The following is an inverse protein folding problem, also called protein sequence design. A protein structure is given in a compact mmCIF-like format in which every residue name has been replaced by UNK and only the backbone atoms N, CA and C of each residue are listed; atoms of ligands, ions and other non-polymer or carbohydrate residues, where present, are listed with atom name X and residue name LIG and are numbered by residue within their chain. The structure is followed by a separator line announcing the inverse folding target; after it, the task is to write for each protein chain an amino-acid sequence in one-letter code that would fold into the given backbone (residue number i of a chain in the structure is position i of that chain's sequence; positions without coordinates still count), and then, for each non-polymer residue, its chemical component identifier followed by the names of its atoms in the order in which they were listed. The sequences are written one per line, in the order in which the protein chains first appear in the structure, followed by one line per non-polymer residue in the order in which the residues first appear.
data_IF_713960854937
#
_entry.id   IF_713960854937
#
_cell.length_a   1.000
_cell.length_b   1.000
_cell.length_c   1.000
_cell.angle_alpha   90.00
_cell.angle_beta   90.00
_cell.angle_gamma   90.00
#
_symmetry.space_group_name_H-M   'P 1'
#
loop_
_entity.id
_entity.type
_entity.pdbx_description
1 polymer ?
#
# COMPACT_ATOMS: atom_id res chain seq x y z
N UNK A 1 -17.27 68.88 -52.42
CA UNK A 1 -15.55 69.17 -51.39
C UNK A 1 -15.89 69.45 -50.10
N UNK A 2 -16.51 69.96 -49.27
CA UNK A 2 -16.68 69.86 -48.22
C UNK A 2 -16.89 68.49 -47.17
N UNK A 3 -17.30 67.58 -47.36
CA UNK A 3 -17.73 66.38 -47.10
C UNK A 3 -16.33 65.39 -47.11
N UNK A 4 -15.90 65.75 -48.27
CA UNK A 4 -14.31 64.98 -49.08
C UNK A 4 -13.58 65.02 -47.41
N UNK A 5 -13.44 66.51 -47.16
CA UNK A 5 -12.75 66.88 -46.14
C UNK A 5 -12.85 66.66 -44.89
N UNK A 6 -14.13 66.50 -44.71
CA UNK A 6 -14.70 65.96 -43.15
C UNK A 6 -14.55 64.33 -43.19
N UNK A 7 -14.89 63.72 -44.46
CA UNK A 7 -14.71 61.90 -44.08
C UNK A 7 -13.03 62.03 -44.29
N UNK A 8 -12.17 62.29 -44.31
CA UNK A 8 -10.85 62.32 -44.14
C UNK A 8 -10.16 62.59 -42.98
N UNK A 9 -10.67 63.76 -42.23
CA UNK A 9 -10.49 63.97 -40.90
C UNK A 9 -10.93 62.86 -40.00
N UNK A 10 -12.47 62.49 -40.42
CA UNK A 10 -12.71 61.55 -39.51
C UNK A 10 -12.01 60.54 -39.23
N UNK A 11 -11.59 59.78 -40.38
CA UNK A 11 -11.25 58.23 -40.92
C UNK A 11 -9.35 59.08 -40.51
N UNK A 12 -8.60 59.95 -40.46
CA UNK A 12 -7.58 60.33 -39.65
C UNK A 12 -7.20 60.13 -37.92
N UNK A 13 -8.28 60.75 -37.50
CA UNK A 13 -8.83 61.02 -35.99
C UNK A 13 -9.12 59.11 -35.63
N UNK A 14 -9.50 58.76 -36.49
CA UNK A 14 -10.10 57.35 -36.10
C UNK A 14 -8.99 56.05 -36.21
N UNK A 15 -8.09 56.17 -36.96
CA UNK A 15 -6.66 56.12 -36.99
C UNK A 15 -5.96 56.92 -35.90
N UNK A 16 -6.11 57.68 -35.59
CA UNK A 16 -5.11 58.38 -34.72
C UNK A 16 -5.43 57.37 -33.27
N UNK A 17 -6.96 57.10 -33.14
CA UNK A 17 -7.38 56.74 -31.70
C UNK A 17 -6.92 55.35 -31.59
N UNK A 18 -6.93 54.56 -32.87
CA UNK A 18 -6.63 53.34 -33.17
C UNK A 18 -5.45 53.02 -32.54
N UNK A 19 -4.23 53.71 -33.41
CA UNK A 19 -3.20 53.70 -32.91
C UNK A 19 -2.96 54.06 -31.11
N UNK A 20 -4.08 55.24 -30.80
CA UNK A 20 -3.49 54.94 -28.96
C UNK A 20 -3.98 53.83 -27.94
N UNK A 21 -5.12 53.93 -28.93
CA UNK A 21 -5.83 52.10 -28.15
C UNK A 21 -4.51 51.02 -28.20
N UNK A 22 -3.83 50.64 -29.15
CA UNK A 22 -2.56 50.07 -29.50
C UNK A 22 -1.56 50.20 -28.64
N UNK A 23 -0.90 51.34 -28.41
CA UNK A 23 0.11 52.01 -27.85
C UNK A 23 -0.17 51.51 -26.28
N UNK A 24 -1.49 51.78 -25.69
CA UNK A 24 -1.92 51.49 -24.47
C UNK A 24 -2.06 50.28 -24.05
N UNK A 25 -2.40 49.36 -25.07
CA UNK A 25 -2.55 48.05 -25.07
C UNK A 25 -1.22 47.29 -24.91
N UNK A 26 -0.04 47.88 -25.95
CA UNK A 26 1.21 47.67 -25.63
C UNK A 26 2.05 47.64 -24.37
N UNK A 27 1.69 49.33 -23.93
CA UNK A 27 2.50 49.40 -22.81
C UNK A 27 1.80 48.71 -21.52
N UNK A 28 1.04 48.07 -21.31
CA UNK A 28 -0.05 47.60 -20.36
C UNK A 28 0.70 45.96 -20.75
N UNK A 29 0.50 45.19 -21.48
CA UNK A 29 1.51 44.17 -21.82
C UNK A 29 2.50 44.49 -20.80
N UNK A 30 3.60 45.49 -21.23
CA UNK A 30 5.15 45.28 -20.60
C UNK A 30 4.86 45.70 -19.37
N UNK A 31 3.87 46.18 -18.88
CA UNK A 31 3.64 46.22 -17.16
C UNK A 31 3.41 45.21 -16.84
N UNK A 32 2.74 44.30 -17.50
CA UNK A 32 1.95 42.93 -16.67
C UNK A 32 3.45 41.90 -16.47
N UNK A 33 4.01 41.96 -17.82
CA UNK A 33 5.27 41.20 -17.90
C UNK A 33 6.21 42.01 -17.11
N UNK A 34 6.65 43.09 -16.64
CA UNK A 34 7.27 43.67 -15.19
C UNK A 34 6.68 42.91 -14.46
N UNK A 35 5.10 43.02 -14.25
CA UNK A 35 4.64 42.90 -12.47
C UNK A 35 4.67 41.17 -12.37
N UNK A 36 4.89 40.20 -13.57
CA UNK A 36 4.99 38.99 -13.46
C UNK A 36 6.15 38.68 -13.25
N UNK A 37 7.40 39.34 -13.48
CA UNK A 37 8.90 39.16 -13.52
C UNK A 37 9.01 39.60 -11.78
N UNK A 38 8.61 40.37 -11.28
CA UNK A 38 8.43 41.12 -9.74
C UNK A 38 8.27 39.66 -8.92
N UNK A 39 7.04 38.80 -9.52
CA UNK A 39 6.21 37.96 -8.40
C UNK A 39 7.04 37.17 -8.46
N UNK A 40 8.01 36.50 -9.58
CA UNK A 40 9.15 35.40 -9.41
C UNK A 40 9.67 35.64 -8.67
N UNK A 41 10.02 37.19 -7.95
CA UNK A 41 11.38 37.28 -7.12
C UNK A 41 10.57 37.10 -5.26
N UNK A 42 8.94 36.73 -5.60
CA UNK A 42 9.11 36.16 -4.34
C UNK A 42 8.43 34.21 -4.18
N UNK A 43 9.35 33.70 -3.92
CA UNK A 43 9.31 32.22 -3.87
C UNK A 43 8.55 31.88 -2.71
N UNK A 44 7.09 31.10 -3.04
CA UNK A 44 6.46 30.71 -2.24
C UNK A 44 6.28 29.39 -2.19
N UNK A 45 5.75 28.59 -1.46
CA UNK A 45 5.75 27.02 -0.99
C UNK A 45 4.37 26.77 -1.73
N UNK A 46 4.51 25.70 -2.63
CA UNK A 46 3.38 25.51 -3.10
C UNK A 46 2.62 24.46 -2.44
N UNK A 47 2.74 23.70 -1.70
CA UNK A 47 2.18 22.53 -0.85
C UNK A 47 2.60 23.01 0.54
N UNK A 48 1.78 22.58 1.37
CA UNK A 48 2.33 22.24 2.81
C UNK A 48 2.78 21.18 3.10
N UNK A 49 4.21 21.29 4.19
CA UNK A 49 5.16 20.43 4.11
C UNK A 49 6.26 20.85 5.09
N UNK A 50 7.23 20.35 5.14
CA UNK A 50 8.42 20.48 5.96
C UNK A 50 9.39 21.09 4.61
N UNK A 51 9.97 21.51 4.87
CA UNK A 51 11.45 22.68 4.04
C UNK A 51 12.47 22.18 4.84
N UNK A 52 13.42 21.69 4.09
CA UNK A 52 14.75 21.37 4.13
C UNK A 52 15.65 22.46 4.50
N UNK A 53 16.93 22.59 4.44
CA UNK A 53 18.09 23.11 4.57
C UNK A 53 18.20 24.06 3.43
N UNK A 54 18.74 25.21 3.28
CA UNK A 54 18.87 26.09 2.12
C UNK A 54 20.19 25.68 1.73
N UNK A 55 20.22 25.66 0.45
CA UNK A 55 21.08 24.97 -0.06
C UNK A 55 22.04 26.46 -0.61
N UNK A 56 21.23 27.55 -1.06
CA UNK A 56 21.71 29.01 -1.09
C UNK A 56 21.77 29.67 0.10
N UNK A 57 22.94 30.36 -0.05
CA UNK A 57 22.76 31.70 1.09
C UNK A 57 22.67 33.13 0.16
N UNK A 58 21.99 34.01 1.33
CA UNK A 58 22.00 35.01 1.02
C UNK A 58 23.28 35.43 0.02
N UNK A 59 23.75 36.51 -0.24
CA UNK A 59 24.56 37.59 -1.41
C UNK A 59 24.72 36.41 -2.45
N UNK A 60 24.47 35.04 -2.53
CA UNK A 60 24.53 34.58 -3.80
C UNK A 60 24.11 34.53 -4.76
N UNK A 61 24.50 34.51 -6.48
CA UNK A 61 23.70 35.01 -7.32
C UNK A 61 22.33 33.53 -7.63
N UNK A 62 21.13 34.10 -7.89
CA UNK A 62 20.65 32.91 -8.26
C UNK A 62 20.17 32.69 -9.92
N UNK A 63 19.90 31.74 -10.66
CA UNK A 63 19.37 31.61 -11.91
C UNK A 63 17.97 31.17 -12.04
N UNK A 64 17.30 31.77 -12.65
CA UNK A 64 15.94 31.24 -12.90
C UNK A 64 15.52 30.17 -13.71
N UNK A 65 15.34 29.38 -13.14
CA UNK A 65 15.12 27.85 -13.42
C UNK A 65 16.23 26.78 -13.11
N UNK A 66 16.92 27.53 -12.80
CA UNK A 66 18.25 26.12 -12.68
C UNK A 66 18.59 26.18 -11.15
N UNK A 67 18.91 27.05 -10.32
CA UNK A 67 19.16 27.25 -9.11
C UNK A 67 18.30 26.33 -7.62
N UNK A 68 18.64 25.32 -7.57
CA UNK A 68 17.90 24.59 -5.95
C UNK A 68 18.14 25.60 -4.82
N UNK A 69 16.79 25.91 -4.72
CA UNK A 69 17.14 26.97 -3.55
C UNK A 69 17.08 26.06 -2.35
N UNK A 70 15.83 24.85 -1.96
CA UNK A 70 15.80 23.79 -1.55
C UNK A 70 14.69 22.96 -1.55
N UNK A 71 14.54 22.08 -1.08
CA UNK A 71 13.34 20.97 -1.24
C UNK A 71 12.54 21.20 -0.24
N UNK A 72 11.15 20.93 -0.20
CA UNK A 72 10.14 20.15 -0.03
C UNK A 72 9.20 19.35 0.35
N UNK A 73 8.83 18.72 1.15
CA UNK A 73 8.12 17.06 1.00
C UNK A 73 6.96 17.55 1.84
N UNK A 74 6.19 17.35 1.38
CA UNK A 74 4.75 16.83 2.07
C UNK A 74 4.83 15.85 3.37
N UNK A 75 4.38 15.91 4.34
CA UNK A 75 3.98 15.24 5.55
C UNK A 75 2.83 14.33 5.95
N UNK A 76 1.88 14.52 5.37
CA UNK A 76 0.54 14.43 5.69
C UNK A 76 0.52 13.03 5.49
N UNK A 77 1.02 12.21 4.17
CA UNK A 77 1.27 11.10 3.98
C UNK A 77 2.23 10.80 3.48
N UNK A 78 2.53 9.58 3.71
CA UNK A 78 3.70 8.66 3.27
C UNK A 78 3.59 7.37 2.56
N UNK A 79 4.10 7.53 1.18
CA UNK A 79 4.63 6.44 0.12
C UNK A 79 5.52 5.43 1.09
N UNK A 80 5.10 4.18 1.16
CA UNK A 80 6.32 3.05 1.23
C UNK A 80 6.51 2.38 -0.20
N UNK A 81 7.70 2.21 -0.93
CA UNK A 81 7.62 1.48 -2.15
C UNK A 81 8.11 0.27 -2.16
N UNK A 82 8.00 -0.82 -2.17
CA UNK A 82 8.34 -2.59 -2.67
C UNK A 82 8.42 -2.61 -3.44
N UNK A 83 9.22 -3.91 -3.96
CA UNK A 83 9.19 -4.65 -5.41
C UNK A 83 8.96 -6.19 -4.45
N UNK A 84 8.16 -6.77 -5.15
CA UNK A 84 7.64 -8.35 -4.78
C UNK A 84 7.91 -9.17 -5.89
N UNK A 85 8.61 -10.20 -5.92
CA UNK A 85 8.88 -11.52 -6.62
C UNK A 85 7.89 -11.78 -7.10
N UNK A 86 7.69 -12.47 -8.67
CA UNK A 86 6.65 -12.81 -9.06
C UNK A 86 5.80 -13.84 -8.64
N UNK A 87 6.52 -14.73 -8.45
CA UNK A 87 6.16 -15.95 -7.32
C UNK A 87 5.38 -15.24 -5.96
N UNK A 88 5.68 -14.27 -5.65
CA UNK A 88 4.69 -13.44 -4.53
C UNK A 88 3.37 -12.72 -5.04
N UNK A 89 3.72 -12.09 -6.03
CA UNK A 89 2.48 -11.60 -6.50
C UNK A 89 1.57 -12.41 -7.31
N UNK A 90 1.99 -13.48 -8.11
CA UNK A 90 0.87 -14.56 -8.61
C UNK A 90 0.47 -15.11 -7.61
N UNK A 91 0.52 -15.30 -6.49
CA UNK A 91 0.12 -15.85 -5.29
C UNK A 91 -0.64 -14.71 -4.81
N UNK A 92 -0.83 -13.36 -4.44
CA UNK A 92 -1.45 -12.55 -4.42
C UNK A 92 -2.81 -12.39 -5.09
N UNK A 93 -2.37 -12.28 -6.38
CA UNK A 93 -3.28 -12.17 -7.40
C UNK A 93 -4.38 -13.24 -7.11
N UNK A 94 -3.96 -14.42 -6.83
CA UNK A 94 -5.02 -15.71 -6.89
C UNK A 94 -5.62 -15.45 -5.62
N UNK A 95 -5.20 -15.02 -4.50
CA UNK A 95 -5.78 -15.23 -3.22
C UNK A 95 -6.87 -13.84 -3.56
N UNK A 96 -6.44 -12.40 -3.78
CA UNK A 96 -7.62 -11.93 -4.21
C UNK A 96 -8.27 -12.02 -5.13
N UNK A 97 -8.54 -12.97 -5.84
CA UNK A 97 -9.49 -13.35 -6.90
C UNK A 97 -10.69 -14.15 -6.09
N UNK A 98 -9.89 -15.38 -5.61
CA UNK A 98 -10.55 -16.20 -4.51
C UNK A 98 -11.58 -15.70 -3.83
N UNK A 99 -11.06 -14.57 -2.91
CA UNK A 99 -11.53 -13.46 -2.18
C UNK A 99 -12.61 -12.65 -2.65
N UNK A 100 -12.58 -12.35 -4.02
CA UNK A 100 -13.15 -11.17 -4.82
C UNK A 100 -13.19 -9.68 -4.41
N UNK A 101 -11.79 -9.52 -4.33
CA UNK A 101 -11.56 -8.44 -4.31
C UNK A 101 -10.59 -8.01 -5.06
N UNK A 102 -10.72 -6.48 -5.86
CA UNK A 102 -9.26 -6.00 -6.98
C UNK A 102 -8.17 -5.85 -6.32
N UNK A 103 -7.34 -6.83 -6.91
CA UNK A 103 -5.69 -6.80 -6.81
C UNK A 103 -5.14 -5.17 -6.74
N UNK A 104 -5.50 -4.50 -7.21
CA UNK A 104 -5.19 -2.90 -7.48
C UNK A 104 -5.09 -2.12 -6.38
N UNK A 105 -6.33 -2.07 -5.53
CA UNK A 105 -6.65 -1.25 -4.59
C UNK A 105 -7.31 -1.87 -3.32
N UNK A 106 -6.76 -0.84 -2.65
CA UNK A 106 -7.42 -1.36 -1.17
C UNK A 106 -7.26 -2.28 -0.12
N UNK A 107 -6.15 -3.17 -0.88
CA UNK A 107 -5.89 -4.17 0.43
C UNK A 107 -4.57 -3.37 1.82
N UNK A 108 -5.47 -4.06 2.84
CA UNK A 108 -4.82 -3.31 4.33
C UNK A 108 -3.46 -4.18 3.97
N UNK A 109 -2.35 -2.84 4.32
CA UNK A 109 -0.79 -3.46 4.57
C UNK A 109 -0.52 -2.76 5.85
N UNK A 110 0.33 -3.18 6.08
CA UNK A 110 0.68 -3.21 7.56
C UNK A 110 1.88 -2.51 7.85
N UNK A 111 2.69 -1.53 8.06
CA UNK A 111 4.02 -1.09 8.10
C UNK A 111 4.70 -1.47 9.82
N UNK A 112 5.40 -1.60 9.87
CA UNK A 112 6.68 -1.59 11.18
C UNK A 112 8.29 -0.76 10.67
N UNK A 113 8.18 -0.02 11.46
CA UNK A 113 9.49 0.97 11.50
C UNK A 113 11.19 -0.13 11.99
N UNK A 114 11.61 -0.46 11.94
CA UNK A 114 13.05 -1.10 12.00
C UNK A 114 12.87 -1.26 13.82
N UNK A 115 12.94 -0.29 14.66
CA UNK A 115 12.90 -0.17 16.18
C UNK A 115 11.49 -0.57 16.17
N UNK A 116 10.64 -0.88 15.40
CA UNK A 116 9.58 -1.77 16.19
C UNK A 116 9.47 -3.08 16.34
N UNK A 117 8.41 -3.69 17.22
CA UNK A 117 8.19 -4.69 16.93
C UNK A 117 6.65 -5.12 16.73
N UNK A 118 7.18 -6.29 15.74
CA UNK A 118 5.96 -6.40 14.54
C UNK A 118 5.27 -5.35 13.15
N UNK A 119 4.24 -4.78 13.60
CA UNK A 119 3.72 -3.84 12.01
C UNK A 119 3.01 -3.26 12.38
N UNK A 120 3.15 -2.54 13.32
CA UNK A 120 1.41 -1.45 14.30
C UNK A 120 0.70 -1.02 13.35
N UNK A 121 1.62 -0.03 12.06
CA UNK A 121 1.14 0.66 11.46
C UNK A 121 0.20 0.32 10.20
N UNK A 122 -1.21 0.50 10.38
CA UNK A 122 -2.25 0.39 9.20
C UNK A 122 -1.70 1.15 7.84
N UNK A 123 -2.22 0.68 6.88
CA UNK A 123 -2.29 1.46 5.37
C UNK A 123 -3.20 1.29 4.44
N UNK A 124 -2.53 1.05 3.76
CA UNK A 124 -3.40 0.44 2.11
C UNK A 124 -2.64 0.80 0.98
N UNK A 125 -2.89 -0.88 0.27
CA UNK A 125 -2.45 -0.73 -1.29
C UNK A 125 -2.91 1.11 -2.20
N UNK A 126 -1.74 1.76 -2.85
CA UNK A 126 -2.34 2.76 -3.54
C UNK A 126 -1.85 2.24 -5.03
N UNK A 127 -0.85 1.39 -5.20
CA UNK A 127 -0.42 1.32 -6.42
C UNK A 127 0.27 0.18 -6.71
N UNK A 128 -0.26 -0.80 -7.77
CA UNK A 128 0.16 -1.90 -8.22
C UNK A 128 0.80 -1.42 -9.73
N UNK A 129 2.29 -1.73 -9.96
CA UNK A 129 2.95 -1.79 -11.25
C UNK A 129 1.73 -2.56 -12.21
N UNK A 130 1.62 -1.96 -13.72
CA UNK A 130 1.29 -3.23 -14.38
C UNK A 130 1.93 -4.12 -15.12
N UNK A 131 3.39 -3.61 -14.88
CA UNK A 131 4.25 -4.36 -15.58
C UNK A 131 5.40 -5.10 -14.77
N UNK A 132 6.00 -6.35 -14.80
CA UNK A 132 7.15 -6.96 -14.37
C UNK A 132 8.52 -6.54 -14.77
N UNK A 133 9.08 -6.05 -13.86
CA UNK A 133 10.45 -5.81 -14.43
C UNK A 133 11.14 -6.83 -14.68
N UNK A 134 11.39 -7.21 -16.17
CA UNK A 134 12.08 -8.37 -16.37
C UNK A 134 13.64 -8.89 -16.31
N UNK A 135 13.98 -7.94 -15.64
CA UNK A 135 15.61 -7.67 -15.44
C UNK A 135 15.71 -8.38 -13.44
N UNK A 136 14.68 -8.09 -13.14
CA UNK A 136 15.04 -8.09 -11.68
C UNK A 136 13.71 -9.91 -11.22
N UNK A 137 13.12 -9.91 -12.41
CA UNK A 137 11.38 -10.74 -11.96
C UNK A 137 10.80 -10.08 -10.64
N UNK A 138 10.40 -8.98 -10.40
CA UNK A 138 10.15 -8.34 -9.72
C UNK A 138 8.57 -7.12 -9.85
N UNK A 139 7.73 -7.03 -9.18
CA UNK A 139 6.74 -5.75 -9.52
C UNK A 139 7.07 -5.04 -8.42
N UNK A 140 6.81 -3.49 -9.06
CA UNK A 140 6.77 -2.29 -8.02
C UNK A 140 5.56 -2.42 -7.44
N UNK A 141 5.37 -2.17 -6.05
CA UNK A 141 4.04 -1.62 -5.67
C UNK A 141 4.34 -0.31 -4.44
N UNK A 142 2.80 0.47 -4.25
CA UNK A 142 2.95 1.27 -3.52
C UNK A 142 2.14 1.40 -2.18
N UNK A 143 2.07 1.13 -1.03
CA UNK A 143 1.59 1.54 0.16
C UNK A 143 1.62 3.06 0.56
N UNK A 144 0.24 3.30 0.58
CA UNK A 144 -0.20 4.78 1.26
C UNK A 144 -0.55 4.91 2.82
N UNK A 145 0.33 5.81 3.76
CA UNK A 145 0.42 5.80 5.55
C UNK A 145 0.33 7.05 5.13
N UNK A 146 -0.86 7.25 6.68
CA UNK A 146 -1.47 8.76 7.31
C UNK A 146 -0.14 8.56 7.73
N UNK A 147 0.32 10.77 8.20
CA UNK A 147 1.53 10.58 8.45
C UNK A 147 1.12 11.74 9.32
N UNK A 148 0.26 12.45 9.39
CA UNK A 148 -0.54 13.79 10.14
C UNK A 148 0.83 13.97 12.07
N UNK A 149 0.61 12.46 12.08
CA UNK A 149 1.50 12.80 14.05
C UNK A 149 3.16 13.08 13.27
N UNK A 150 3.80 12.95 11.91
CA UNK A 150 5.11 13.18 11.77
C UNK A 150 5.96 12.30 12.13
N UNK A 151 5.31 11.32 12.49
CA UNK A 151 6.01 9.72 12.90
C UNK A 151 7.16 9.21 11.51
N UNK A 152 6.54 9.26 10.20
CA UNK A 152 7.57 8.92 9.22
C UNK A 152 8.17 9.52 8.81
N UNK A 153 9.74 9.74 8.56
CA UNK A 153 10.25 10.16 7.91
C UNK A 153 10.40 9.92 6.85
N UNK A 154 10.44 10.92 5.20
CA UNK A 154 10.98 9.84 4.17
C UNK A 154 12.45 9.61 3.70
N UNK A 155 13.16 8.39 3.77
CA UNK A 155 14.22 7.32 3.35
C UNK A 155 14.32 6.85 4.12
N UNK A 156 13.41 6.10 5.49
CA UNK A 156 13.25 5.67 6.21
C UNK A 156 13.13 4.05 5.26
N UNK A 157 14.15 3.30 6.08
CA UNK A 157 13.63 1.37 5.99
C UNK A 157 12.47 1.14 6.71
N UNK A 158 11.36 0.46 5.83
CA UNK A 158 10.72 -0.09 6.55
C UNK A 158 9.90 -1.55 6.58
N UNK A 159 9.35 -2.10 7.15
CA UNK A 159 8.90 -3.14 6.90
C UNK A 159 7.28 -3.78 6.13
N UNK A 160 6.79 -4.27 5.35
CA UNK A 160 5.70 -4.41 5.10
C UNK A 160 4.72 -5.53 5.18
N UNK A 161 3.80 -5.75 5.14
CA UNK A 161 3.04 -7.20 5.11
C UNK A 161 1.60 -6.99 4.79
N UNK A 162 1.72 -7.25 3.43
CA UNK A 162 0.35 -6.94 2.52
C UNK A 162 -0.37 -8.75 2.74
N UNK A 163 -1.64 -7.78 3.40
CA UNK A 163 -2.92 -9.13 3.21
C UNK A 163 -3.30 -9.48 2.31
N UNK A 164 -3.35 -11.26 2.17
CA UNK A 164 -3.31 -11.77 0.37
C UNK A 164 -4.63 -12.27 0.71
N UNK A 165 -5.17 -12.60 2.13
CA UNK A 165 -6.29 -13.21 1.78
C UNK A 165 -6.89 -12.93 2.66
N UNK A 166 -8.53 -13.32 3.20
CA UNK A 166 -9.62 -12.83 3.95
C UNK A 166 -9.22 -14.02 5.21
N UNK A 167 -9.67 -13.37 6.62
CA UNK A 167 -9.33 -14.33 7.74
C UNK A 167 -10.24 -15.89 7.44
N UNK A 168 -9.68 -16.89 8.01
CA UNK A 168 -9.94 -17.88 7.81
C UNK A 168 -9.91 -19.01 8.97
N UNK A 169 -10.81 -20.03 9.43
CA UNK A 169 -10.67 -20.84 10.87
C UNK A 169 -9.29 -21.84 9.63
N UNK A 170 -8.28 -22.00 10.98
CA UNK A 170 -6.85 -22.39 10.79
C UNK A 170 -7.08 -23.39 11.42
N UNK A 171 -6.73 -24.80 11.44
CA UNK A 171 -6.34 -26.01 12.19
C UNK A 171 -4.87 -25.89 12.85
N UNK A 172 -4.51 -25.67 14.06
CA UNK A 172 -3.24 -25.62 14.47
C UNK A 172 -2.41 -26.81 15.07
N UNK A 173 -1.43 -27.32 14.93
CA UNK A 173 -0.95 -28.48 15.47
C UNK A 173 0.56 -28.39 15.79
N UNK A 174 0.98 -29.05 16.97
CA UNK A 174 2.32 -29.33 17.27
C UNK A 174 3.16 -29.42 16.06
N UNK A 175 4.30 -28.98 15.64
CA UNK A 175 5.35 -29.36 14.61
C UNK A 175 6.12 -30.84 14.76
N UNK A 176 5.88 -31.08 15.81
CA UNK A 176 6.27 -32.98 16.08
C UNK A 176 5.00 -33.62 15.92
N UNK A 177 4.10 -33.18 15.14
CA UNK A 177 2.94 -34.32 14.40
C UNK A 177 3.03 -34.19 13.33
N UNK A 178 4.41 -33.28 12.51
CA UNK A 178 4.16 -33.48 11.38
C UNK A 178 5.33 -34.54 10.97
N UNK A 179 5.16 -35.02 9.25
CA UNK A 179 6.02 -35.88 9.05
C UNK A 179 6.04 -35.63 7.95
N UNK A 180 7.45 -35.88 7.18
CA UNK A 180 7.97 -35.69 5.70
C UNK A 180 7.87 -36.83 5.28
N UNK A 181 7.22 -37.49 4.05
CA UNK A 181 7.45 -38.94 3.26
C UNK A 181 7.91 -37.95 1.81
N UNK A 182 9.01 -38.50 1.48
CA UNK A 182 9.44 -38.48 -0.05
C UNK A 182 8.67 -36.76 -0.50
N UNK A 183 9.15 -35.79 0.03
CA UNK A 183 8.93 -34.69 -0.18
C UNK A 183 7.27 -33.97 0.69
N UNK A 184 6.26 -34.86 0.83
CA UNK A 184 5.26 -34.58 0.96
C UNK A 184 5.00 -34.23 2.93
N UNK A 185 4.09 -33.65 3.47
CA UNK A 185 4.24 -33.74 4.70
C UNK A 185 2.46 -34.66 5.18
N UNK A 186 2.93 -34.93 6.12
CA UNK A 186 1.59 -36.05 6.35
C UNK A 186 1.98 -35.77 8.07
N UNK A 187 0.45 -36.25 8.12
CA UNK A 187 0.11 -36.67 10.00
C UNK A 187 -0.58 -37.53 10.27
N UNK A 188 -0.41 -38.55 11.07
CA UNK A 188 -0.53 -39.50 11.24
C UNK A 188 -1.99 -39.68 12.05
N UNK A 189 -3.59 -39.67 11.65
CA UNK A 189 -4.95 -39.54 12.10
C UNK A 189 -5.26 -41.25 12.68
N UNK A 190 -6.08 -40.84 13.56
CA UNK A 190 -6.81 -41.95 14.39
C UNK A 190 -7.94 -42.25 14.31
N UNK A 191 -8.57 -43.17 13.51
CA UNK A 191 -9.56 -43.75 13.31
C UNK A 191 -10.44 -44.27 14.49
N UNK A 192 -11.72 -45.07 14.53
CA UNK A 192 -12.23 -45.24 15.41
C UNK A 192 -12.00 -46.40 16.24
N UNK A 193 -11.47 -47.06 15.68
CA UNK A 193 -10.71 -48.25 15.98
C UNK A 193 -9.02 -47.89 17.34
N UNK A 194 -8.39 -46.82 17.07
CA UNK A 194 -7.37 -46.24 17.16
C UNK A 194 -6.12 -46.55 16.11
N UNK A 195 -6.73 -47.03 15.11
CA UNK A 195 -5.63 -47.21 14.04
C UNK A 195 -4.87 -46.03 13.36
N UNK A 196 -3.72 -45.94 13.18
CA UNK A 196 -2.97 -44.75 12.49
C UNK A 196 -3.78 -45.16 10.53
N UNK A 197 -3.99 -44.07 10.56
CA UNK A 197 -4.22 -43.80 9.05
C UNK A 197 -3.38 -42.21 8.79
N UNK A 198 -2.29 -42.44 7.57
CA UNK A 198 -1.87 -41.98 7.02
C UNK A 198 -2.45 -40.73 6.21
N UNK A 199 -2.40 -39.57 6.08
CA UNK A 199 -3.18 -38.72 5.72
C UNK A 199 -2.29 -37.15 5.41
N UNK A 200 -2.47 -36.72 3.99
CA UNK A 200 -1.43 -35.62 3.29
C UNK A 200 -1.86 -34.62 4.18
N UNK A 201 -1.42 -33.44 4.02
CA UNK A 201 -1.51 -32.44 4.91
C UNK A 201 -0.94 -30.88 4.05
N UNK A 202 -1.40 -29.82 3.61
CA UNK A 202 -0.87 -28.76 3.10
C UNK A 202 -1.03 -27.64 4.73
N UNK A 203 0.55 -27.21 4.53
CA UNK A 203 1.21 -26.80 5.33
C UNK A 203 1.28 -24.96 5.69
N UNK A 204 0.84 -24.37 6.88
CA UNK A 204 0.81 -23.19 6.02
C UNK A 204 2.35 -22.14 7.00
N UNK A 205 2.18 -21.29 7.48
CA UNK A 205 3.50 -20.84 8.29
C UNK A 205 3.17 -21.10 9.99
N UNK A 206 4.40 -20.96 10.80
CA UNK A 206 4.17 -21.53 11.94
C UNK A 206 3.26 -19.85 12.93
N UNK A 207 2.89 -20.34 13.92
CA UNK A 207 2.42 -19.32 14.48
C UNK A 207 2.37 -19.96 16.16
N UNK A 208 3.01 -19.43 16.81
CA UNK A 208 2.92 -19.44 18.29
C UNK A 208 3.57 -20.53 18.90
N UNK A 209 4.52 -21.06 18.21
CA UNK A 209 4.99 -22.82 18.12
C UNK A 209 4.47 -23.64 17.69
N UNK A 210 3.34 -23.24 17.00
CA UNK A 210 2.07 -24.10 16.51
C UNK A 210 2.55 -24.23 14.88
N UNK A 211 2.27 -25.41 14.01
CA UNK A 211 1.81 -25.08 12.62
C UNK A 211 0.47 -25.21 12.55
N UNK A 212 -0.03 -24.28 11.37
CA UNK A 212 -0.92 -23.96 10.92
C UNK A 212 -1.08 -24.79 9.82
N UNK A 213 -2.75 -25.76 9.73
CA UNK A 213 -2.88 -26.77 8.62
C UNK A 213 -3.55 -25.59 7.89
N UNK A 214 -3.74 -25.94 6.42
CA UNK A 214 -4.52 -24.79 5.31
C UNK A 214 -5.47 -26.26 4.71
N UNK A 215 -5.30 -27.48 4.74
CA UNK A 215 -5.91 -28.47 4.34
C UNK A 215 -5.89 -30.05 4.69
N UNK A 216 -6.48 -30.80 4.66
CA UNK A 216 -6.33 -32.53 5.35
C UNK A 216 -6.65 -32.69 6.62
N UNK A 217 -6.78 -31.74 7.51
CA UNK A 217 -7.71 -31.94 8.52
C UNK A 217 -9.07 -31.42 8.82
N UNK A 218 -9.93 -32.03 9.63
CA UNK A 218 -10.95 -31.30 10.08
C UNK A 218 -10.92 -31.23 11.60
N UNK A 219 -12.00 -30.64 12.06
CA UNK A 219 -12.40 -30.01 13.46
C UNK A 219 -12.35 -31.74 14.16
N UNK A 220 -11.97 -31.94 15.25
CA UNK A 220 -12.01 -33.43 16.03
C UNK A 220 -11.47 -34.19 15.47
N UNK A 221 -10.27 -34.41 14.39
CA UNK A 221 -9.23 -35.16 14.23
C UNK A 221 -8.17 -35.52 15.21
N UNK A 222 -8.16 -36.91 15.57
CA UNK A 222 -7.21 -37.18 16.83
C UNK A 222 -5.86 -37.85 16.02
N UNK A 223 -4.92 -36.82 16.19
CA UNK A 223 -3.64 -37.02 15.66
C UNK A 223 -2.43 -37.87 16.38
N UNK A 224 -1.25 -38.36 15.88
CA UNK A 224 -0.43 -38.40 16.64
C UNK A 224 0.73 -37.41 16.31
N UNK A 225 0.67 -37.43 18.11
CA UNK A 225 2.26 -36.36 18.44
C UNK A 225 3.10 -36.52 18.32
N UNK A 226 3.38 -37.33 19.61
CA UNK A 226 4.54 -37.77 19.83
C UNK A 226 4.68 -39.24 19.37
N UNK A 227 6.34 -39.98 18.97
CA UNK A 227 6.11 -41.45 18.58
C UNK A 227 6.32 -41.43 17.02
N UNK A 228 6.17 -40.33 16.00
CA UNK A 228 6.06 -40.70 14.80
C UNK A 228 7.00 -41.71 14.14
N UNK A 229 8.29 -41.80 14.68
CA UNK A 229 8.99 -43.05 13.87
C UNK A 229 8.66 -44.23 14.71
N UNK A 230 8.32 -44.57 15.39
CA UNK A 230 7.78 -45.56 16.25
C UNK A 230 6.30 -46.34 15.88
N UNK A 231 5.84 -45.21 15.10
CA UNK A 231 4.37 -45.72 14.93
C UNK A 231 3.95 -45.65 13.17
N UNK A 232 3.85 -46.69 12.21
CA UNK A 232 3.08 -46.82 11.35
C UNK A 232 2.00 -47.12 10.74
N UNK A 233 1.60 -46.44 9.27
CA UNK A 233 0.15 -46.04 8.77
C UNK A 233 -0.56 -48.21 8.94
N UNK A 234 -1.77 -48.02 10.03
CA UNK A 234 -2.76 -49.51 9.76
C UNK A 234 -2.03 -49.83 11.42
N UNK A 235 -1.31 -49.23 12.23
CA UNK A 235 -0.54 -49.74 13.31
C UNK A 235 -2.25 -49.11 14.47
N UNK A 236 -2.50 -50.34 15.26
CA UNK A 236 -3.26 -49.90 16.33
C UNK A 236 -2.51 -49.38 17.81
N UNK A 237 -2.70 -48.31 17.87
CA UNK A 237 -2.19 -47.43 18.98
C UNK A 237 -2.89 -47.26 20.34
N UNK A 238 -2.33 -47.54 21.72
CA UNK A 238 -3.10 -46.72 22.51
C UNK A 238 -3.27 -45.55 22.91
N UNK A 239 -3.65 -44.41 22.56
CA UNK A 239 -3.57 -42.78 23.02
C UNK A 239 -4.08 -42.65 23.95
N UNK A 240 -2.76 -41.80 24.35
CA UNK A 240 -2.61 -40.82 25.86
C UNK A 240 -3.00 -39.46 24.81
N UNK A 241 -3.76 -38.55 25.75
CA UNK A 241 -4.20 -37.54 25.75
C UNK A 241 -3.14 -36.56 25.81
N UNK A 242 -2.69 -35.27 24.91
CA UNK A 242 -1.95 -34.80 25.28
C UNK A 242 -2.34 -33.30 24.77
N UNK A 243 -1.95 -32.17 25.39
CA UNK A 243 -2.40 -31.15 24.90
C UNK A 243 -1.69 -30.16 23.73
N UNK A 244 -2.76 -29.80 23.27
CA UNK A 244 -1.73 -29.35 21.65
C UNK A 244 -1.19 -28.02 22.20
N UNK A 245 -1.52 -27.10 22.78
CA UNK A 245 -0.92 -25.84 23.26
C UNK A 245 -0.68 -25.85 24.69
N UNK A 246 0.22 -25.11 25.21
CA UNK A 246 0.17 -24.38 26.63
C UNK A 246 -1.19 -23.58 27.01
N UNK A 247 -1.58 -23.95 28.13
CA UNK A 247 -2.17 -22.59 28.86
C UNK A 247 -1.96 -20.77 27.97
N UNK A 248 -0.69 -20.66 28.35
CA UNK A 248 -0.27 -19.32 27.77
C UNK A 248 -0.52 -18.97 26.30
N UNK A 249 0.34 -20.09 25.61
CA UNK A 249 -0.07 -19.93 24.19
C UNK A 249 -1.72 -20.08 23.49
N UNK A 250 -2.28 -20.45 24.47
CA UNK A 250 -3.77 -20.23 24.39
C UNK A 250 -4.72 -18.96 24.49
N UNK A 251 -3.45 -18.46 25.52
CA UNK A 251 -4.03 -17.02 26.02
C UNK A 251 -3.23 -16.23 24.69
N UNK A 252 -2.41 -16.31 24.55
CA UNK A 252 -1.88 -15.41 23.32
C UNK A 252 -2.55 -15.54 21.84
N UNK A 253 -2.93 -16.91 21.70
CA UNK A 253 -3.76 -17.10 20.08
C UNK A 253 -5.45 -16.40 20.43
N UNK A 254 -6.03 -16.69 21.49
CA UNK A 254 -7.56 -16.03 22.27
C UNK A 254 -7.63 -14.29 21.80
N UNK A 255 -5.75 -13.70 21.90
CA UNK A 255 -5.65 -12.25 22.19
C UNK A 255 -5.64 -11.67 20.95
N UNK A 256 -4.92 -12.78 20.00
CA UNK A 256 -4.54 -12.44 18.56
C UNK A 256 -5.91 -12.34 17.65
N UNK A 257 -6.65 -13.70 18.07
CA UNK A 257 -8.06 -13.51 17.44
C UNK A 257 -9.09 -12.46 17.98
N UNK A 258 -9.05 -11.94 19.29
CA UNK A 258 -10.03 -10.86 19.23
C UNK A 258 -8.95 -9.46 18.42
N UNK A 259 -7.60 -9.57 18.57
CA UNK A 259 -7.15 -8.32 17.47
C UNK A 259 -7.71 -8.33 15.97
N UNK A 260 -7.64 -9.73 15.50
CA UNK A 260 -8.01 -9.73 13.98
C UNK A 260 -9.56 -9.60 13.83
N UNK A 261 -10.32 -10.05 14.67
CA UNK A 261 -11.88 -10.02 14.73
C UNK A 261 -12.43 -8.10 14.86
N UNK A 262 -11.33 -7.07 15.65
CA UNK A 262 -11.73 -6.06 16.09
C UNK A 262 -11.20 -5.22 14.85
N UNK A 263 -9.95 -5.51 13.59
CA UNK A 263 -9.74 -4.94 12.86
C UNK A 263 -10.23 -5.08 11.43
N UNK A 264 -11.60 -5.74 11.38
CA UNK A 264 -12.43 -5.56 10.53
C UNK A 264 -12.18 -3.78 9.62
N UNK A 265 -12.01 -3.60 8.57
CA UNK A 265 -11.44 -2.26 8.15
C UNK A 265 -13.23 -1.97 8.26
N UNK A 266 -12.73 -0.22 8.42
CA UNK A 266 -14.06 0.31 8.76
C UNK A 266 -14.58 0.56 7.13
N UNK A 267 -15.47 0.49 7.13
CA UNK A 267 -16.92 0.74 5.76
C UNK A 267 -16.12 1.61 5.59
N UNK A 268 -15.85 1.51 4.76
CA UNK A 268 -15.44 3.28 4.03
C UNK A 268 -16.32 3.57 2.95
N UNK A 269 -17.23 4.79 3.73
CA UNK A 269 -18.13 5.50 2.95
C UNK A 269 -18.00 6.11 1.88
N UNK A 270 -18.72 5.20 0.75
CA UNK A 270 -18.50 5.50 -0.45
C UNK A 270 -18.93 7.17 -0.34
N UNK A 271 -17.83 7.79 -0.76
CA UNK A 271 -17.30 9.40 -1.46
C UNK A 271 -18.43 9.41 -2.34
N UNK A 272 -19.87 10.03 -2.38
CA UNK A 272 -20.55 10.36 -3.12
C UNK A 272 -20.21 11.77 -3.48
N UNK A 273 -19.24 12.14 -4.19
CA UNK A 273 -19.04 12.82 -4.95
C UNK A 273 -17.88 12.88 -6.73
N UNK A 274 -18.86 12.24 -7.06
CA UNK A 274 -18.26 12.47 -8.57
C UNK A 274 -19.16 12.45 -9.68
N UNK A 275 -20.69 12.70 -9.49
CA UNK A 275 -21.47 13.11 -10.22
C UNK A 275 -22.26 14.04 -10.30
N UNK A 276 -21.92 15.43 -10.93
CA UNK A 276 -22.09 16.50 -11.66
C UNK A 276 -20.80 17.09 -12.47
N UNK A 277 -20.34 16.85 -13.33
CA UNK A 277 -19.90 17.68 -14.77
C UNK A 277 -19.54 16.94 -16.10
N UNK A 278 -20.42 16.72 -16.56
CA UNK A 278 -20.44 16.71 -18.27
C UNK A 278 -21.54 16.89 -18.56
N UNK A 279 -21.87 18.03 -18.82
CA UNK A 279 -22.82 18.62 -19.80
C UNK A 279 -22.02 19.44 -21.10
N UNK A 280 -22.22 19.06 -22.42
CA UNK A 280 -21.37 19.47 -23.89
C UNK A 280 -22.41 20.73 -23.48
N UNK A 281 -21.48 21.86 -23.97
CA UNK A 281 -22.17 22.91 -24.65
C UNK A 281 -21.94 23.03 -25.98
N UNK A 282 -22.99 23.01 -26.70
CA UNK A 282 -23.08 23.34 -27.45
C UNK A 282 -22.85 24.40 -28.78
#
# INVERSE_FOLDING_TARGET
ASNAISAELADARTTAAQEAKAAVAATQAQLDAARLNLSFTRITAPIDGRVSRAEVTAGNLVNSGETLLTTLVSTDKVYAYFDADERVFLKYVELARQAGRDTRSESPVYLGLSSEDGNPHLGRLDFLDNQVNPRTGTIRGRAVFDNAKGEFTPGLYVRLKLVGSKTYAATLIKDEAVGTDLGKKFVLVLDGDNKTVYRTVEMGPKLEGLRIVRSGLSKGDRIVVNGLQRVRPGMQVDPQKVEMASADTLATLARLRQSVGDSEPPKVAASKDNATRNEPRG
#
